data_IF_390467485418
#
_entry.id   IF_390467485418
#
_cell.length_a   1.000
_cell.length_b   1.000
_cell.length_c   1.000
_cell.angle_alpha   90.00
_cell.angle_beta   90.00
_cell.angle_gamma   90.00
#
_symmetry.space_group_name_H-M   'P 1'
#
loop_
_entity.id
_entity.type
_entity.pdbx_description
1 polymer ?
#
# COMPACT_ATOMS: atom_id res chain seq x y z
N UNK A 1 -22.52 2.63 8.97
CA UNK A 1 -21.57 2.99 7.85
C UNK A 1 -20.15 3.32 8.43
N UNK A 2 -19.05 2.41 8.34
CA UNK A 2 -18.13 3.08 8.93
C UNK A 2 -18.00 4.22 9.02
N UNK A 3 -17.66 5.20 10.14
CA UNK A 3 -17.13 7.10 10.34
C UNK A 3 -16.29 6.49 9.37
N UNK A 4 -16.19 7.82 8.46
CA UNK A 4 -14.60 8.17 7.28
C UNK A 4 -14.26 8.46 8.34
N UNK A 5 -12.30 8.78 8.11
CA UNK A 5 -11.36 9.01 8.60
C UNK A 5 -11.66 10.62 9.30
N UNK A 6 -11.71 10.99 10.20
CA UNK A 6 -11.95 12.31 10.73
C UNK A 6 -11.38 13.36 10.03
N UNK A 7 -11.02 14.25 9.20
CA UNK A 7 -10.07 15.14 8.98
C UNK A 7 -9.79 16.35 9.87
N UNK A 8 -10.22 16.27 10.90
CA UNK A 8 -9.71 16.78 12.30
C UNK A 8 -8.19 16.76 12.63
N UNK A 9 -8.01 15.04 12.95
CA UNK A 9 -6.85 14.44 12.97
C UNK A 9 -5.81 14.86 12.05
N UNK A 10 -5.90 15.73 10.89
CA UNK A 10 -4.90 16.01 9.76
C UNK A 10 -4.68 17.24 9.56
N UNK A 11 -3.54 17.92 9.33
CA UNK A 11 -3.07 19.10 8.77
C UNK A 11 -2.58 18.93 7.14
N UNK A 12 -2.78 19.98 6.55
CA UNK A 12 -2.18 19.99 5.07
C UNK A 12 -0.54 19.73 5.25
N UNK A 13 0.43 18.84 5.16
CA UNK A 13 1.92 18.59 5.18
C UNK A 13 2.57 19.90 4.77
N UNK A 14 1.52 20.73 3.80
CA UNK A 14 2.55 21.50 3.00
C UNK A 14 1.98 23.07 3.86
N UNK A 15 1.06 23.63 4.23
CA UNK A 15 0.59 24.47 5.01
C UNK A 15 0.71 24.23 6.58
N UNK A 16 0.14 23.42 7.12
CA UNK A 16 0.24 23.26 8.51
C UNK A 16 -1.24 23.16 9.10
N UNK A 17 -2.26 23.88 7.62
CA UNK A 17 -3.57 24.43 8.41
C UNK A 17 -4.69 22.56 8.64
N UNK A 18 -5.42 23.05 8.78
CA UNK A 18 -6.88 22.22 9.23
C UNK A 18 -7.02 20.90 7.62
N UNK A 19 -7.40 20.43 7.43
CA UNK A 19 -7.61 19.54 6.36
C UNK A 19 -9.25 19.31 6.50
N UNK A 20 -9.84 19.59 5.79
CA UNK A 20 -11.65 19.09 5.56
C UNK A 20 -11.83 18.41 4.83
N UNK A 21 -12.82 17.28 4.74
CA UNK A 21 -13.39 16.18 3.13
C UNK A 21 -14.48 17.65 2.85
N UNK A 22 -14.05 18.15 1.04
CA UNK A 22 -14.56 18.71 0.76
C UNK A 22 -15.77 17.37 0.03
N UNK A 23 -15.11 16.46 -0.25
CA UNK A 23 -15.72 15.16 -1.04
C UNK A 23 -15.37 13.99 -0.43
N UNK A 24 -16.12 12.59 -0.63
CA UNK A 24 -15.03 11.23 -0.76
C UNK A 24 -13.61 10.88 -1.00
N UNK A 25 -13.97 12.00 -2.15
CA UNK A 25 -12.65 11.67 -2.81
C UNK A 25 -11.42 13.06 -2.90
N UNK A 26 -11.93 13.69 -2.14
CA UNK A 26 -11.05 15.31 -2.47
C UNK A 26 -11.28 15.46 -0.65
N UNK A 27 -9.75 15.96 0.25
CA UNK A 27 -9.87 16.49 1.00
C UNK A 27 -9.13 17.96 0.64
N UNK A 28 -9.21 18.98 1.41
CA UNK A 28 -8.48 20.47 1.17
C UNK A 28 -8.49 21.05 2.41
N UNK A 29 -7.49 22.11 2.31
CA UNK A 29 -7.04 23.00 3.65
C UNK A 29 -7.76 24.47 2.95
N UNK A 30 -7.89 25.30 4.28
CA UNK A 30 -8.16 26.67 3.95
C UNK A 30 -7.65 27.77 2.59
N UNK A 31 -6.23 26.96 2.44
CA UNK A 31 -5.37 27.63 1.27
C UNK A 31 -5.65 27.65 -0.35
N UNK A 32 -6.49 26.82 0.02
CA UNK A 32 -7.41 25.73 -1.19
C UNK A 32 -6.59 24.55 -1.96
N UNK A 33 -5.38 24.10 -1.14
CA UNK A 33 -4.57 23.07 -1.25
C UNK A 33 -5.36 21.82 -1.49
N UNK A 34 -5.02 20.97 -2.49
CA UNK A 34 -5.75 20.06 -2.92
C UNK A 34 -5.78 18.41 -2.39
N UNK A 35 -5.88 17.62 -1.72
CA UNK A 35 -5.46 16.41 -1.51
C UNK A 35 -6.31 15.27 -1.74
N UNK A 36 -6.29 14.60 -3.33
CA UNK A 36 -6.80 13.35 -3.38
C UNK A 36 -7.32 12.27 -2.33
N UNK A 37 -8.52 11.69 -2.52
CA UNK A 37 -8.47 10.03 -1.29
C UNK A 37 -8.83 9.15 -2.68
N UNK A 38 -7.98 8.33 -2.90
CA UNK A 38 -7.83 6.93 -3.18
C UNK A 38 -8.26 5.88 -2.96
N UNK A 39 -9.70 5.55 -3.48
CA UNK A 39 -10.50 4.66 -2.79
C UNK A 39 -10.72 4.43 -1.12
N UNK A 40 -10.94 5.96 -0.58
CA UNK A 40 -10.66 5.87 1.40
C UNK A 40 -9.55 5.93 1.69
N UNK A 41 -8.59 6.31 0.95
CA UNK A 41 -7.30 6.22 1.33
C UNK A 41 -6.56 7.68 0.80
N UNK A 42 -6.43 8.44 2.01
CA UNK A 42 -6.26 10.00 1.39
C UNK A 42 -4.46 10.02 1.17
N UNK A 43 -4.24 10.75 0.47
CA UNK A 43 -2.87 10.97 -0.28
C UNK A 43 -2.74 12.52 0.42
N UNK A 44 -1.90 12.18 1.60
CA UNK A 44 -1.58 13.90 2.58
C UNK A 44 0.46 13.99 2.16
N UNK A 45 0.25 14.31 1.23
CA UNK A 45 1.88 14.54 1.06
C UNK A 45 1.78 16.39 0.16
N UNK A 46 3.31 16.64 0.56
CA UNK A 46 3.22 18.40 0.25
C UNK A 46 2.70 18.77 -0.72
N UNK A 47 2.81 18.35 -1.89
CA UNK A 47 1.86 18.27 -2.90
C UNK A 47 1.12 17.27 -3.42
N UNK A 48 -0.03 17.23 -3.30
CA UNK A 48 -0.89 15.89 -3.54
C UNK A 48 -1.40 15.45 -4.92
N UNK A 49 -1.60 16.71 -5.73
CA UNK A 49 -1.64 17.02 -7.14
C UNK A 49 -0.58 16.12 -8.25
N UNK A 50 0.82 16.71 -7.44
CA UNK A 50 2.02 16.34 -8.28
C UNK A 50 2.02 14.91 -7.56
N UNK A 51 2.14 14.28 -6.82
CA UNK A 51 2.44 13.25 -5.90
C UNK A 51 1.72 12.53 -6.85
N UNK A 52 0.21 12.46 -7.10
CA UNK A 52 -1.06 11.48 -7.71
C UNK A 52 -0.20 11.83 -9.30
N UNK A 53 0.17 12.85 -10.02
CA UNK A 53 0.63 12.78 -11.48
C UNK A 53 1.86 11.86 -11.15
N UNK A 54 3.25 12.04 -10.44
CA UNK A 54 3.84 11.15 -9.95
C UNK A 54 3.44 9.51 -10.19
N UNK A 55 2.54 9.37 -9.35
CA UNK A 55 2.31 7.78 -9.17
C UNK A 55 1.12 7.29 -10.86
N UNK A 56 1.07 7.97 -11.01
CA UNK A 56 0.26 8.04 -12.32
C UNK A 56 0.98 7.21 -13.74
N UNK A 57 2.27 8.32 -13.31
CA UNK A 57 3.43 8.07 -14.43
C UNK A 57 4.05 6.32 -14.04
N UNK A 58 4.37 6.69 -12.67
CA UNK A 58 5.06 5.30 -12.30
C UNK A 58 3.90 3.83 -12.64
N UNK A 59 2.93 4.25 -12.44
CA UNK A 59 2.14 3.35 -12.16
C UNK A 59 2.23 2.19 -13.52
N UNK A 60 1.83 3.72 -14.67
CA UNK A 60 1.61 3.44 -16.43
C UNK A 60 3.02 2.82 -16.80
N UNK A 61 4.34 2.98 -16.15
CA UNK A 61 5.07 2.53 -16.94
C UNK A 61 5.25 1.06 -16.27
N UNK A 62 5.36 0.81 -14.80
CA UNK A 62 5.48 -0.63 -14.09
C UNK A 62 3.94 -1.40 -15.05
N UNK A 63 3.28 -1.04 -15.33
CA UNK A 63 1.84 -1.74 -16.00
C UNK A 63 2.77 -2.31 -17.47
N UNK A 64 3.03 -1.24 -18.30
CA UNK A 64 3.70 -1.54 -19.45
C UNK A 64 5.11 -2.60 -19.30
N UNK A 65 5.90 -2.38 -18.46
CA UNK A 65 6.95 -3.24 -18.19
C UNK A 65 6.21 -4.81 -17.71
N UNK A 66 5.49 -5.06 -17.34
CA UNK A 66 4.49 -6.44 -17.07
C UNK A 66 4.23 -6.55 -18.50
N UNK A 67 3.41 -5.61 -19.35
CA UNK A 67 2.85 -6.03 -20.73
C UNK A 67 4.33 -6.28 -21.24
N UNK A 68 5.34 -6.05 -21.28
CA UNK A 68 6.24 -6.37 -22.27
C UNK A 68 6.63 -7.71 -21.82
N UNK A 69 6.82 -8.05 -20.46
CA UNK A 69 7.84 -9.26 -20.48
C UNK A 69 7.14 -10.13 -20.66
N UNK A 70 5.55 -9.85 -20.23
CA UNK A 70 4.34 -11.39 -20.55
C UNK A 70 4.41 -11.49 -22.05
N UNK A 71 4.78 -10.45 -23.16
CA UNK A 71 5.17 -10.60 -24.41
C UNK A 71 6.14 -11.02 -24.80
N UNK A 72 7.06 -11.35 -24.04
CA UNK A 72 8.80 -11.85 -24.16
C UNK A 72 8.58 -13.29 -24.06
N UNK A 73 8.07 -13.28 -22.49
CA UNK A 73 8.29 -14.88 -22.47
C UNK A 73 7.32 -15.62 -23.15
N UNK A 74 5.71 -14.74 -23.85
CA UNK A 74 4.71 -15.85 -24.91
C UNK A 74 5.78 -15.69 -25.84
N UNK A 75 6.71 -15.02 -26.34
CA UNK A 75 7.52 -15.51 -27.70
C UNK A 75 8.90 -16.94 -27.31
N UNK A 76 9.40 -16.24 -26.24
CA UNK A 76 9.96 -17.36 -25.83
C UNK A 76 9.71 -18.85 -25.74
N UNK A 77 8.54 -18.97 -25.25
CA UNK A 77 7.82 -20.12 -25.58
C UNK A 77 7.41 -20.91 -26.88
N UNK A 78 7.49 -19.82 -27.78
CA UNK A 78 7.95 -20.63 -29.21
C UNK A 78 9.31 -21.07 -29.74
N UNK A 79 10.04 -21.11 -28.83
CA UNK A 79 11.53 -21.28 -29.26
C UNK A 79 11.33 -23.05 -29.55
N UNK A 80 11.96 -23.58 -30.79
CA UNK A 80 11.80 -24.98 -30.84
C UNK A 80 12.46 -26.11 -30.23
N UNK A 81 13.88 -25.51 -29.78
CA UNK A 81 14.41 -26.48 -28.73
C UNK A 81 14.36 -26.46 -27.10
N UNK A 82 13.42 -26.10 -26.37
CA UNK A 82 13.04 -25.92 -25.25
C UNK A 82 13.38 -27.34 -24.36
N UNK A 83 13.63 -27.56 -23.56
CA UNK A 83 13.84 -28.28 -22.77
C UNK A 83 11.79 -28.40 -22.08
N UNK A 84 11.55 -29.55 -21.62
CA UNK A 84 10.27 -29.38 -21.25
C UNK A 84 9.86 -29.15 -19.59
N UNK A 85 11.00 -28.70 -19.09
CA UNK A 85 11.04 -28.48 -17.72
C UNK A 85 11.54 -26.72 -17.85
N UNK A 86 12.07 -26.20 -18.93
CA UNK A 86 12.48 -24.83 -19.15
C UNK A 86 10.62 -24.48 -19.15
N UNK A 87 10.09 -25.33 -20.53
CA UNK A 87 8.62 -25.12 -21.08
C UNK A 87 7.63 -24.35 -19.96
N UNK A 88 7.67 -25.66 -19.12
CA UNK A 88 7.02 -25.52 -17.87
C UNK A 88 7.48 -24.51 -17.18
N UNK A 89 8.16 -24.20 -16.85
CA UNK A 89 8.70 -22.88 -15.56
C UNK A 89 8.53 -21.89 -16.82
N UNK A 90 8.40 -21.14 -18.18
CA UNK A 90 8.37 -20.07 -18.32
C UNK A 90 6.75 -19.62 -18.68
N UNK A 91 6.22 -21.15 -18.92
CA UNK A 91 4.73 -21.14 -18.86
C UNK A 91 4.23 -20.78 -17.18
N UNK A 92 4.55 -20.90 -16.30
CA UNK A 92 4.43 -20.81 -15.09
C UNK A 92 4.53 -19.33 -14.75
N UNK A 93 5.55 -19.00 -15.39
CA UNK A 93 6.29 -17.87 -14.57
C UNK A 93 5.38 -16.56 -15.46
N UNK A 94 5.06 -16.80 -16.94
CA UNK A 94 4.07 -16.45 -17.69
C UNK A 94 2.55 -15.97 -17.03
N UNK A 95 1.74 -17.09 -16.82
CA UNK A 95 0.42 -17.09 -15.42
C UNK A 95 1.14 -16.37 -14.47
N UNK A 96 1.74 -16.42 -13.70
CA UNK A 96 1.97 -15.85 -12.75
C UNK A 96 1.92 -14.01 -12.94
N UNK A 97 2.75 -13.84 -13.73
CA UNK A 97 3.02 -12.80 -14.46
C UNK A 97 1.56 -11.84 -14.61
N UNK A 98 0.61 -12.49 -15.65
CA UNK A 98 -0.37 -12.16 -15.71
C UNK A 98 -1.52 -11.99 -15.22
N UNK A 99 -1.41 -12.75 -13.41
CA UNK A 99 -1.95 -12.69 -12.64
C UNK A 99 -1.69 -11.51 -11.80
N UNK A 100 -0.29 -10.73 -11.53
CA UNK A 100 0.06 -10.07 -10.78
C UNK A 100 -0.78 -8.61 -12.14
N UNK A 101 -0.30 -8.76 -13.40
CA UNK A 101 -0.71 -7.31 -13.86
C UNK A 101 -1.82 -7.26 -13.89
N UNK A 102 -2.95 -7.92 -13.77
CA UNK A 102 -4.65 -7.84 -13.71
C UNK A 102 -4.70 -7.38 -11.90
N UNK A 103 -3.91 -8.12 -11.14
CA UNK A 103 -3.81 -7.37 -9.71
C UNK A 103 -3.67 -6.17 -9.33
N UNK A 104 -2.58 -5.26 -10.07
CA UNK A 104 -1.74 -4.38 -10.24
C UNK A 104 -2.75 -3.55 -10.97
N UNK A 105 -3.25 -3.67 -12.24
CA UNK A 105 -4.59 -3.30 -13.01
C UNK A 105 -6.09 -2.66 -11.66
N UNK A 106 -6.31 -3.78 -10.94
CA UNK A 106 -7.17 -3.53 -10.34
C UNK A 106 -6.80 -2.55 -9.50
N UNK A 107 -5.91 -3.28 -8.99
CA UNK A 107 -5.85 -2.26 -7.58
C UNK A 107 -5.44 -0.59 -7.85
N UNK A 108 -4.62 -0.21 -8.87
CA UNK A 108 -4.39 1.33 -9.89
C UNK A 108 -5.88 1.95 -10.43
N UNK A 109 -6.68 1.52 -10.31
CA UNK A 109 -8.65 1.70 -10.53
C UNK A 109 -8.40 3.33 -10.22
N UNK A 110 -8.45 3.33 -8.58
CA UNK A 110 -8.17 4.24 -7.87
C UNK A 110 -7.52 5.39 -8.50
N UNK A 111 -6.28 5.51 -9.44
CA UNK A 111 -5.42 6.51 -10.04
C UNK A 111 -6.46 7.36 -11.27
N UNK A 112 -7.36 6.38 -12.00
CA UNK A 112 -7.67 7.35 -13.31
C UNK A 112 -7.38 7.51 -14.13
N UNK A 113 -5.94 6.42 -14.59
CA UNK A 113 -5.00 6.16 -15.56
C UNK A 113 -4.94 7.12 -16.84
N UNK A 114 -6.40 6.98 -17.00
CA UNK A 114 -6.84 7.78 -18.57
C UNK A 114 -7.29 9.12 -18.59
N UNK A 115 -7.24 9.48 -17.13
CA UNK A 115 -7.73 10.81 -17.02
C UNK A 115 -6.36 12.17 -16.90
N UNK A 116 -6.57 12.59 -17.74
CA UNK A 116 -5.55 14.42 -18.27
C UNK A 116 -5.72 14.54 -16.74
N UNK A 117 -3.95 14.65 -16.37
CA UNK A 117 -3.52 15.24 -14.50
C UNK A 117 -3.07 16.80 -15.36
N UNK A 118 -3.66 17.83 -14.73
CA UNK A 118 -3.16 19.10 -15.29
C UNK A 118 -1.44 19.65 -14.98
N UNK A 119 -1.15 18.77 -14.25
CA UNK A 119 -0.24 19.20 -13.30
C UNK A 119 1.06 18.20 -13.87
N UNK A 120 1.96 18.62 -14.91
CA UNK A 120 3.16 18.01 -15.21
C UNK A 120 4.24 17.42 -13.75
N UNK A 121 4.78 16.35 -13.89
CA UNK A 121 5.13 16.25 -13.08
C UNK A 121 6.98 17.15 -13.24
N UNK A 122 7.29 17.65 -14.32
CA UNK A 122 8.08 18.55 -14.55
C UNK A 122 8.17 19.92 -14.45
N UNK A 123 7.68 20.14 -13.24
CA UNK A 123 7.60 21.92 -12.73
C UNK A 123 8.85 21.58 -11.76
N UNK A 124 10.00 22.33 -11.91
CA UNK A 124 11.40 22.32 -11.75
C UNK A 124 11.89 22.41 -10.15
N UNK A 125 10.39 22.66 -9.25
CA UNK A 125 11.09 22.96 -8.15
C UNK A 125 10.05 22.09 -6.85
N UNK A 126 9.25 21.29 -7.18
CA UNK A 126 7.69 20.52 -6.30
C UNK A 126 8.44 19.46 -5.39
N UNK A 127 7.74 18.93 -4.94
CA UNK A 127 7.81 17.57 -3.70
C UNK A 127 7.77 16.84 -4.89
N UNK A 128 8.75 15.57 -4.94
CA UNK A 128 8.59 14.81 -6.04
C UNK A 128 8.90 13.33 -4.40
N UNK A 129 8.08 12.07 -4.89
CA UNK A 129 8.25 11.42 -4.05
C UNK A 129 9.75 10.30 -4.39
N UNK A 130 9.76 9.63 -2.94
CA UNK A 130 11.34 8.88 -3.17
C UNK A 130 11.67 8.44 -4.90
N UNK A 131 12.76 8.78 -4.96
CA UNK A 131 13.32 8.34 -6.30
C UNK A 131 13.64 6.67 -6.32
N UNK A 132 14.43 6.42 -5.01
CA UNK A 132 15.07 4.86 -5.01
C UNK A 132 13.53 3.62 -4.45
N UNK A 133 12.57 4.16 -4.44
CA UNK A 133 11.23 3.13 -4.21
C UNK A 133 10.19 3.33 -5.33
N UNK A 134 10.37 2.21 -5.89
CA UNK A 134 9.54 1.81 -7.00
C UNK A 134 8.36 1.56 -6.22
N UNK A 135 7.21 1.75 -6.72
CA UNK A 135 5.83 1.20 -6.57
C UNK A 135 5.30 -0.30 -6.42
N UNK A 136 6.81 -0.79 -6.57
CA UNK A 136 6.93 -2.77 -5.93
C UNK A 136 7.91 -2.49 -5.49
N UNK A 137 8.83 -1.42 -4.44
CA UNK A 137 9.79 -1.74 -3.62
C UNK A 137 8.73 -2.41 -2.02
N UNK A 138 9.64 -3.02 -1.68
CA UNK A 138 9.21 -4.09 -0.70
C UNK A 138 7.57 -5.16 -1.12
N UNK A 139 7.21 -5.10 -2.65
CA UNK A 139 6.15 -6.06 -2.88
C UNK A 139 6.09 -7.15 -1.71
N UNK A 140 7.40 -8.00 -1.50
CA UNK A 140 7.30 -8.92 -0.77
C UNK A 140 6.47 -8.77 0.44
N UNK A 141 6.53 -7.82 1.43
CA UNK A 141 6.14 -7.66 2.27
C UNK A 141 4.41 -7.65 2.61
N UNK A 142 3.93 -7.35 1.54
CA UNK A 142 2.18 -7.91 1.29
C UNK A 142 2.32 -9.13 1.31
N UNK A 143 2.78 -10.04 0.71
CA UNK A 143 2.42 -11.26 1.16
C UNK A 143 3.17 -11.84 2.88
N UNK A 144 4.05 -11.23 3.08
CA UNK A 144 4.39 -11.65 4.49
C UNK A 144 3.20 -11.16 5.34
N UNK A 145 2.91 -10.25 5.39
CA UNK A 145 1.96 -9.58 5.92
C UNK A 145 0.62 -10.49 6.16
N UNK A 146 0.01 -10.79 4.61
CA UNK A 146 -1.85 -11.08 4.86
C UNK A 146 -1.76 -12.44 4.41
N UNK A 147 -0.45 -13.39 4.18
CA UNK A 147 -0.74 -14.64 3.99
C UNK A 147 -0.31 -15.12 5.41
N UNK A 148 -1.46 -16.66 5.58
CA UNK A 148 -1.43 -16.93 6.76
C UNK A 148 -0.04 -18.27 7.07
N UNK A 149 1.38 -17.60 6.72
CA UNK A 149 2.23 -17.69 6.89
C UNK A 149 2.98 -17.70 8.11
N UNK A 150 4.31 -18.53 8.67
CA UNK A 150 5.20 -18.76 9.34
C UNK A 150 4.90 -17.90 11.18
N UNK A 151 4.18 -17.39 11.40
CA UNK A 151 4.09 -16.81 13.13
C UNK A 151 4.25 -15.50 13.26
N UNK A 152 5.03 -14.92 12.09
CA UNK A 152 5.78 -13.94 12.47
C UNK A 152 4.60 -12.75 13.02
N UNK A 153 3.72 -12.79 11.80
CA UNK A 153 2.70 -11.60 12.47
C UNK A 153 1.98 -11.63 13.88
N UNK A 154 1.64 -13.06 14.76
CA UNK A 154 1.66 -13.56 16.06
C UNK A 154 3.05 -13.01 17.12
N UNK A 155 4.01 -13.20 16.52
CA UNK A 155 5.35 -13.45 17.24
C UNK A 155 5.33 -11.43 17.06
N UNK A 156 5.09 -10.50 16.20
CA UNK A 156 5.43 -9.47 16.54
C UNK A 156 4.48 -8.90 17.71
N UNK A 157 3.04 -9.15 17.14
CA UNK A 157 1.79 -8.75 18.01
C UNK A 157 2.21 -9.48 19.28
N UNK A 158 2.79 -10.69 19.68
CA UNK A 158 3.57 -10.48 21.34
C UNK A 158 4.44 -10.05 21.56
N UNK A 159 5.07 -9.50 20.98
CA UNK A 159 6.25 -8.09 21.53
C UNK A 159 5.37 -7.18 22.06
N UNK A 160 4.74 -6.86 21.20
CA UNK A 160 3.89 -5.07 20.75
C UNK A 160 3.06 -5.49 22.33
N UNK A 161 2.17 -6.66 22.59
CA UNK A 161 1.36 -6.33 23.38
C UNK A 161 2.21 -6.65 25.20
N UNK A 162 3.28 -7.23 25.11
CA UNK A 162 4.12 -7.73 26.59
C UNK A 162 4.62 -6.20 26.73
N UNK A 163 4.97 -4.89 25.66
CA UNK A 163 5.66 -3.85 25.91
C UNK A 163 4.22 -2.81 26.31
N UNK A 164 2.80 -2.97 25.51
CA UNK A 164 1.94 -1.73 26.00
C UNK A 164 1.04 -2.54 27.05
N UNK A 165 1.35 -3.56 27.47
CA UNK A 165 0.34 -3.87 28.78
C UNK A 165 -0.94 -3.80 28.22
N UNK A 166 -1.71 -3.23 29.30
CA UNK A 166 -3.52 -2.82 29.60
C UNK A 166 -3.41 -1.92 28.96
N UNK A 167 -2.65 -0.91 28.47
CA UNK A 167 -2.79 0.58 28.66
C UNK A 167 -3.22 1.13 27.52
N UNK A 168 -4.36 1.96 27.57
CA UNK A 168 -4.79 2.60 26.43
C UNK A 168 -4.07 3.46 25.33
N UNK A 169 -4.51 3.10 24.23
CA UNK A 169 -3.20 3.90 23.14
C UNK A 169 -3.83 5.34 22.43
N UNK A 170 -5.30 5.36 22.59
CA UNK A 170 -6.00 6.76 22.37
C UNK A 170 -6.08 6.80 20.70
N UNK A 171 -5.57 7.74 20.42
CA UNK A 171 -5.43 7.60 18.81
C UNK A 171 -3.81 6.78 18.16
N UNK A 172 -3.83 6.07 17.83
CA UNK A 172 -2.66 5.39 17.50
C UNK A 172 -2.34 5.55 15.87
N UNK A 173 -0.88 6.19 15.99
CA UNK A 173 -0.43 5.77 14.40
C UNK A 173 0.50 5.02 14.57
N UNK A 174 1.05 4.07 13.19
CA UNK A 174 1.86 3.18 12.43
C UNK A 174 2.55 4.14 11.38
N UNK A 175 3.54 4.52 11.71
CA UNK A 175 4.96 5.19 10.95
C UNK A 175 5.32 4.21 10.15
N UNK A 176 5.34 4.43 8.92
CA UNK A 176 5.87 3.13 7.78
C UNK A 176 4.82 2.13 8.59
N UNK A 177 4.10 1.48 7.65
CA UNK A 177 2.99 0.96 8.18
C UNK A 177 3.08 -0.60 7.48
N UNK A 178 3.85 -0.03 6.06
CA UNK A 178 4.54 -1.21 4.87
C UNK A 178 2.87 -1.84 4.82
N UNK A 179 2.38 -3.18 4.76
CA UNK A 179 1.24 -3.97 4.58
C UNK A 179 0.32 -3.96 5.54
N UNK A 180 0.51 -3.05 6.60
CA UNK A 180 -0.19 -2.39 8.02
C UNK A 180 -0.92 -3.67 8.62
N UNK A 181 -0.34 -4.92 8.36
CA UNK A 181 -0.80 -6.02 9.45
C UNK A 181 -0.28 -5.95 10.95
N UNK A 182 0.44 -5.24 11.18
CA UNK A 182 0.61 -5.08 12.45
C UNK A 182 -0.26 -4.41 13.20
N UNK A 183 -0.33 -2.83 12.83
CA UNK A 183 -1.16 -1.95 12.66
C UNK A 183 -2.57 -2.91 12.90
N UNK A 184 -3.20 -3.55 11.92
CA UNK A 184 -4.33 -4.30 11.95
C UNK A 184 -4.50 -5.15 13.69
N UNK A 185 -3.45 -5.86 13.66
CA UNK A 185 -3.38 -6.84 14.81
C UNK A 185 -3.51 -6.18 15.86
N UNK A 186 -2.60 -4.82 16.49
CA UNK A 186 -3.29 -4.69 17.26
C UNK A 186 -4.38 -3.60 17.70
N UNK A 187 -4.65 -2.80 16.53
CA UNK A 187 -6.58 -2.50 16.43
C UNK A 187 -7.21 -3.32 17.07
N UNK A 188 -7.01 -5.03 16.64
CA UNK A 188 -7.85 -5.95 17.34
C UNK A 188 -7.73 -6.18 18.48
N UNK A 189 -6.97 -5.49 19.22
CA UNK A 189 -6.79 -6.03 20.35
C UNK A 189 -7.72 -4.86 21.41
N UNK A 190 -8.10 -3.65 20.81
CA UNK A 190 -9.27 -3.08 21.18
C UNK A 190 -8.56 -2.11 21.98
N UNK A 191 -7.17 -1.34 22.52
CA UNK A 191 -6.64 -0.84 23.07
C UNK A 191 -6.81 0.70 22.59
N UNK A 192 -7.13 1.09 21.03
CA UNK A 192 -7.07 2.20 20.28
C UNK A 192 -8.75 2.70 20.27
N UNK A 193 -8.43 3.61 20.19
CA UNK A 193 -9.79 4.59 19.37
C UNK A 193 -9.91 4.52 18.22
N UNK A 194 -8.77 4.63 18.04
CA UNK A 194 -8.28 4.99 16.03
C UNK A 194 -7.04 4.88 16.11
N UNK A 195 -7.08 3.77 15.16
CA UNK A 195 -5.60 3.18 13.88
C UNK A 195 -5.72 3.90 13.03
N UNK A 196 -4.24 4.86 12.82
CA UNK A 196 -3.76 5.37 11.44
C UNK A 196 -2.63 4.76 11.13
N UNK A 197 -2.60 4.02 9.75
CA UNK A 197 -1.58 3.29 8.97
C UNK A 197 -1.36 4.44 8.26
N UNK A 198 -0.26 5.27 8.36
CA UNK A 198 0.98 6.00 7.36
C UNK A 198 2.03 5.18 7.34
N UNK A 199 2.01 5.17 5.61
CA UNK A 199 2.88 4.98 4.47
C UNK A 199 2.81 5.29 3.38
N UNK A 200 4.17 5.55 2.40
CA UNK A 200 4.21 6.12 1.25
C UNK A 200 3.95 5.15 -0.15
N UNK A 201 3.97 3.55 0.63
CA UNK A 201 4.06 3.24 -0.57
C UNK A 201 2.30 2.69 -0.96
N UNK A 202 2.11 3.01 -2.17
CA UNK A 202 0.89 3.00 -2.89
C UNK A 202 0.20 1.66 -2.91
N UNK A 203 1.30 0.63 -3.04
CA UNK A 203 0.24 -0.75 -3.09
C UNK A 203 -0.03 -1.12 -2.07
N UNK A 204 0.98 -1.07 -1.04
CA UNK A 204 0.74 -2.03 0.44
C UNK A 204 -0.66 -0.76 0.71
N UNK A 205 -0.47 0.32 0.75
CA UNK A 205 -1.56 0.68 2.01
C UNK A 205 -3.33 0.42 1.43
N UNK A 206 -3.38 0.55 -0.58
CA UNK A 206 -4.73 0.12 -1.14
C UNK A 206 -4.61 -1.33 -0.80
N UNK A 207 -3.51 -2.22 -0.93
CA UNK A 207 -4.18 -3.39 -0.62
C UNK A 207 -4.73 -3.69 0.96
N UNK A 208 -3.95 -3.36 1.73
CA UNK A 208 -3.80 -3.14 3.12
C UNK A 208 -5.73 -3.15 3.74
N UNK A 209 -5.93 -1.39 3.15
CA UNK A 209 -7.26 -0.98 3.09
C UNK A 209 -8.37 -1.75 2.63
N UNK A 210 -7.97 -2.48 1.73
CA UNK A 210 -8.82 -4.03 1.37
C UNK A 210 -9.28 -4.95 2.36
N UNK A 211 -8.06 -5.27 2.22
CA UNK A 211 -7.57 -6.57 3.18
C UNK A 211 -8.22 -6.31 4.69
N UNK A 212 -7.72 -5.39 5.36
CA UNK A 212 -8.39 -5.45 6.51
C UNK A 212 -9.65 -4.52 6.63
N UNK A 213 -10.71 -4.25 5.52
CA UNK A 213 -12.23 -4.46 5.40
C UNK A 213 -12.89 -5.91 5.42
N UNK A 214 -12.15 -7.12 5.11
CA UNK A 214 -12.30 -8.64 5.39
C UNK A 214 -11.80 -8.79 3.63
N UNK A 215 -12.00 -8.03 2.50
CA UNK A 215 -11.31 -8.80 0.99
C UNK A 215 -10.59 -9.87 1.24
N UNK A 216 -10.36 -10.41 0.35
CA UNK A 216 -9.41 -11.53 -0.25
C UNK A 216 -8.48 -11.05 -1.55
N UNK A 217 -7.57 -10.81 -1.35
CA UNK A 217 -6.86 -10.58 -2.46
C UNK A 217 -6.01 -12.21 -2.77
N UNK A 218 -5.91 -12.26 -4.20
CA UNK A 218 -5.13 -12.79 -4.53
C UNK A 218 -3.90 -12.44 -5.23
N UNK A 219 -2.83 -12.73 -4.50
CA UNK A 219 -1.26 -11.62 -4.78
C UNK A 219 -0.26 -13.05 -5.21
N UNK A 220 0.57 -12.44 -6.40
CA UNK A 220 1.66 -13.38 -6.97
C UNK A 220 2.88 -13.10 -5.85
N UNK A 221 3.18 -14.13 -5.41
CA UNK A 221 4.27 -14.05 -4.43
C UNK A 221 5.84 -14.93 -5.51
N UNK A 222 6.90 -13.70 -5.81
CA UNK A 222 7.77 -13.74 -6.95
C UNK A 222 9.07 -14.16 -5.73
N UNK A 223 9.78 -15.05 -5.58
CA UNK A 223 10.74 -15.60 -4.71
C UNK A 223 12.43 -14.26 -4.71
N UNK A 224 12.52 -13.91 -3.90
CA UNK A 224 13.84 -13.13 -4.45
C UNK A 224 15.18 -14.48 -4.64
N UNK A 225 15.07 -15.29 -4.11
CA UNK A 225 16.44 -16.70 -4.11
C UNK A 225 15.26 -18.21 -4.09
N UNK A 226 14.86 -17.93 -5.03
CA UNK A 226 13.91 -19.78 -4.81
C UNK A 226 15.09 -21.03 -4.24
N UNK A 227 14.85 -21.38 -4.02
CA UNK A 227 15.08 -22.96 -3.09
C UNK A 227 15.13 -23.97 -4.28
N UNK A 228 14.55 -24.16 -5.16
CA UNK A 228 14.60 -25.16 -6.14
C UNK A 228 13.66 -24.59 -7.50
N UNK A 229 14.12 -25.52 -8.50
CA UNK A 229 13.71 -25.26 -9.85
C UNK A 229 11.81 -25.15 -9.99
N UNK A 230 11.07 -25.65 -8.88
CA UNK A 230 9.59 -25.60 -8.82
C UNK A 230 9.22 -24.08 -8.31
N UNK A 231 9.97 -23.87 -7.32
CA UNK A 231 9.52 -22.34 -6.54
C UNK A 231 10.00 -21.06 -7.10
N UNK A 232 10.86 -21.08 -8.36
CA UNK A 232 10.88 -20.30 -9.03
C UNK A 232 10.41 -19.13 -9.76
N UNK A 233 9.72 -20.00 -10.40
CA UNK A 233 8.37 -19.08 -11.10
C UNK A 233 7.62 -18.64 -10.29
N UNK A 234 7.47 -18.44 -8.69
CA UNK A 234 6.98 -17.85 -7.80
C UNK A 234 4.98 -18.87 -7.39
N UNK A 235 4.75 -17.77 -6.78
CA UNK A 235 3.01 -18.93 -6.41
C UNK A 235 2.11 -17.31 -6.51
N UNK A 236 1.01 -17.82 -6.44
CA UNK A 236 -0.46 -17.30 -6.35
C UNK A 236 -0.64 -17.66 -4.85
N UNK A 237 -0.81 -16.68 -3.96
CA UNK A 237 -1.10 -16.53 -2.33
C UNK A 237 -2.56 -15.88 -2.05
N UNK A 238 -3.19 -16.71 -1.24
CA UNK A 238 -4.63 -15.67 -0.91
C UNK A 238 -4.44 -15.07 0.63
N UNK A 239 -4.70 -13.68 0.37
CA UNK A 239 -3.90 -12.64 1.36
C UNK A 239 -5.68 -12.00 2.07
N UNK A 240 -5.45 -12.28 3.04
CA UNK A 240 -6.79 -11.72 3.72
C UNK A 240 -6.42 -11.78 5.39
N UNK A 241 -7.34 -10.42 6.30
CA UNK A 241 -7.60 -10.65 7.29
C UNK A 241 -7.97 -11.93 8.00
N UNK A 242 -7.63 -11.92 9.39
CA UNK A 242 -8.61 -13.18 9.88
C UNK A 242 -9.97 -13.01 10.18
N UNK A 243 -10.39 -11.44 10.35
CA UNK A 243 -11.82 -10.90 10.35
C UNK A 243 -11.85 -9.43 9.46
N UNK A 244 -12.85 -9.40 9.39
CA UNK A 244 -12.59 -7.71 9.54
C UNK A 244 -12.15 -6.30 10.81
N UNK A 245 -11.52 -5.64 10.17
CA UNK A 245 -11.12 -5.03 11.32
C UNK A 245 -12.45 -4.05 12.15
N UNK A 246 -11.93 -4.26 12.95
CA UNK A 246 -13.36 -3.44 14.52
C UNK A 246 -13.13 -1.65 13.26
N UNK A 247 -14.18 -1.01 13.92
CA UNK A 247 -14.20 0.08 13.08
C UNK A 247 -13.15 0.91 13.84
N UNK A 248 -12.43 2.39 13.11
CA UNK A 248 -11.29 3.21 13.76
C UNK A 248 -10.03 2.91 13.47
N UNK A 249 -9.55 1.88 11.94
CA UNK A 249 -8.81 1.48 11.18
C UNK A 249 -8.44 2.03 10.27
N UNK A 250 -8.11 3.26 9.58
CA UNK A 250 -7.60 3.70 8.35
C UNK A 250 -6.42 3.89 8.16
N UNK A 251 -6.58 3.94 6.51
CA UNK A 251 -4.66 4.26 5.71
C UNK A 251 -5.01 5.42 5.46
N UNK A 252 -3.58 5.84 5.35
CA UNK A 252 -3.50 7.40 4.92
C UNK A 252 -2.23 6.95 4.02
N UNK A 253 -1.91 7.80 2.85
CA UNK A 253 -0.26 8.30 1.83
C UNK A 253 -0.02 9.35 2.16
N UNK A 254 1.19 8.97 3.23
CA UNK A 254 2.15 10.06 3.46
C UNK A 254 3.70 9.74 3.77
N UNK A 255 4.15 11.45 3.93
CA UNK A 255 5.38 11.10 3.64
C UNK A 255 5.91 11.25 5.17
N UNK A 256 6.76 10.38 5.48
CA UNK A 256 7.54 10.03 7.31
C UNK A 256 8.17 11.83 7.40
N UNK A 257 8.79 12.49 6.37
CA UNK A 257 9.16 13.70 6.41
C UNK A 257 8.38 15.03 6.75
N UNK A 258 6.94 14.56 5.84
CA UNK A 258 5.78 15.55 6.35
C UNK A 258 4.51 14.73 7.06
N UNK A 259 4.59 14.49 8.04
CA UNK A 259 3.72 14.28 8.72
C UNK A 259 2.48 14.75 8.78
N UNK A 260 1.35 14.19 8.19
CA UNK A 260 -0.24 15.00 7.90
C UNK A 260 -0.69 15.41 9.07
N UNK A 261 -0.29 15.20 10.44
CA UNK A 261 -1.20 15.26 11.87
C UNK A 261 -1.43 16.84 12.53
N UNK A 262 -2.46 16.87 13.05
CA UNK A 262 -2.46 17.99 13.52
C UNK A 262 -1.43 17.58 15.23
N UNK A 263 -1.34 18.94 15.96
CA UNK A 263 -0.63 19.33 16.86
C UNK A 263 -1.39 18.46 17.97
N UNK A 264 -0.92 18.12 18.70
CA UNK A 264 -1.44 17.02 20.15
C UNK A 264 -2.73 16.19 19.86
N UNK A 265 -2.97 15.87 18.43
CA UNK A 265 -3.80 15.00 17.92
C UNK A 265 -3.88 13.40 17.94
N UNK A 266 -2.60 13.38 18.29
CA UNK A 266 -2.09 11.71 18.10
C UNK A 266 -1.69 11.41 19.79
N UNK A 267 -1.91 10.21 20.63
CA UNK A 267 -1.69 9.90 21.86
C UNK A 267 -0.58 8.67 21.24
N UNK A 268 -0.45 7.77 20.70
CA UNK A 268 0.45 6.86 20.55
C UNK A 268 1.57 7.33 19.01
N UNK A 269 2.79 6.48 19.18
CA UNK A 269 3.20 6.57 17.66
C UNK A 269 4.02 5.03 17.68
N UNK A 270 3.87 4.33 16.83
CA UNK A 270 4.47 3.26 16.46
C UNK A 270 5.44 2.75 15.61
N UNK A 271 6.74 3.05 15.04
CA UNK A 271 7.15 2.60 14.37
C UNK A 271 7.59 1.21 14.02
N UNK A 272 7.32 0.40 12.90
CA UNK A 272 7.77 -0.76 13.12
C UNK A 272 8.37 -1.37 12.11
N UNK A 273 9.92 -0.42 12.22
CA UNK A 273 11.21 -0.71 11.30
C UNK A 273 12.33 -1.56 12.16
N UNK A 274 12.12 -2.72 11.51
CA UNK A 274 12.88 -3.97 12.02
C UNK A 274 13.43 -4.45 10.44
#
# INVERSE_FOLDING_TARGET
MAKSLDPKLFTSPHSLLPLVEESPQLWVDSSGMKFPVLAGVPLLTPNGRLALADLKSRALSLLAHYERNIADLKSALKASDLLDVTTARLAKTREIQIHHLEFLKDLFQPLKLNSKTSASPDADFGYRLPPGQGLQGYFPNLVRDWSSKHGENEAQLALVRRELGDSSLGVCVFVGSGGGRLAYDVHQLGQSTHTICCDIGLVFSLAAARLSKGETLKVAEFPIAPKDAASAPGAIRDCKAPAPAREGLSHVLADVYHLPFADHSVDTVITPWL
#
